data_IF_069123535462
#
_entry.id   IF_069123535462
#
_cell.length_a   1.000
_cell.length_b   1.000
_cell.length_c   1.000
_cell.angle_alpha   90.00
_cell.angle_beta   90.00
_cell.angle_gamma   90.00
#
_symmetry.space_group_name_H-M   'P 1'
#
loop_
_entity.id
_entity.type
_entity.pdbx_description
1 polymer ?
#
# COMPACT_ATOMS: atom_id res chain seq x y z
N UNK A 1 -55.10 20.26 -75.82
CA UNK A 1 -53.68 19.45 -76.40
C UNK A 1 -53.53 19.66 -74.90
N UNK A 2 -53.52 18.28 -73.96
CA UNK A 2 -52.60 17.65 -73.51
C UNK A 2 -51.78 17.87 -72.82
N UNK A 3 -51.18 17.50 -71.54
CA UNK A 3 -51.10 16.15 -70.81
C UNK A 3 -51.17 16.49 -69.11
N UNK A 4 -51.56 16.04 -67.81
CA UNK A 4 -51.63 15.25 -67.26
C UNK A 4 -50.09 14.50 -66.75
N UNK A 5 -50.10 14.80 -65.71
CA UNK A 5 -48.86 14.34 -64.75
C UNK A 5 -49.07 14.46 -63.39
N UNK A 6 -49.30 13.57 -62.74
CA UNK A 6 -49.55 12.88 -61.51
C UNK A 6 -48.16 12.63 -60.13
N UNK A 7 -48.59 12.47 -58.80
CA UNK A 7 -47.47 11.92 -57.73
C UNK A 7 -46.60 12.59 -57.00
N UNK A 8 -47.35 12.87 -55.98
CA UNK A 8 -46.19 12.67 -54.83
C UNK A 8 -46.08 11.23 -54.34
N UNK A 9 -44.94 11.30 -53.27
CA UNK A 9 -45.23 10.40 -52.44
C UNK A 9 -43.88 10.97 -51.27
N UNK A 10 -44.60 10.92 -50.15
CA UNK A 10 -43.55 10.92 -48.31
C UNK A 10 -42.46 9.69 -49.20
N UNK A 11 -41.85 10.32 -47.85
CA UNK A 11 -40.64 9.47 -46.75
C UNK A 11 -39.30 9.44 -46.75
N UNK A 12 -38.28 10.13 -46.08
CA UNK A 12 -37.37 9.10 -45.36
C UNK A 12 -37.11 10.35 -43.85
N UNK A 13 -37.36 9.10 -42.99
CA UNK A 13 -36.08 9.78 -41.23
C UNK A 13 -34.52 9.95 -41.58
N UNK A 14 -34.21 10.90 -40.73
CA UNK A 14 -33.20 10.95 -40.47
C UNK A 14 -32.45 9.41 -40.04
N UNK A 15 -30.91 8.79 -40.81
CA UNK A 15 -30.30 8.01 -40.08
C UNK A 15 -29.51 8.15 -38.96
N UNK A 16 -29.69 7.58 -38.14
CA UNK A 16 -28.73 7.26 -37.11
C UNK A 16 -27.05 6.61 -37.27
N UNK A 17 -26.65 7.08 -37.40
CA UNK A 17 -24.78 6.82 -37.68
C UNK A 17 -24.59 6.21 -36.44
N UNK A 18 -24.62 4.64 -36.81
CA UNK A 18 -24.17 3.72 -35.56
C UNK A 18 -22.19 3.39 -35.46
N UNK A 19 -21.74 3.96 -34.43
CA UNK A 19 -20.53 3.87 -34.36
C UNK A 19 -20.21 2.76 -33.90
N UNK A 20 -19.32 1.98 -34.53
CA UNK A 20 -19.02 0.60 -34.83
C UNK A 20 -17.47 -0.05 -34.17
N UNK A 21 -17.15 -0.10 -32.61
CA UNK A 21 -16.52 -0.55 -32.29
C UNK A 21 -15.42 -1.21 -33.04
N UNK A 22 -14.26 -1.24 -33.24
CA UNK A 22 -12.89 -1.91 -33.74
C UNK A 22 -12.72 -2.61 -32.98
N UNK A 23 -12.74 -3.77 -32.97
CA UNK A 23 -11.99 -4.73 -31.90
C UNK A 23 -10.35 -5.20 -32.81
N UNK A 24 -9.25 -4.81 -30.99
CA UNK A 24 -8.06 -5.45 -31.79
C UNK A 24 -7.60 -6.50 -32.34
N UNK A 25 -6.90 -6.35 -33.13
CA UNK A 25 -6.39 -7.37 -34.12
C UNK A 25 -5.00 -8.62 -33.23
N UNK A 26 -5.87 -9.92 -33.41
CA UNK A 26 -4.95 -10.75 -32.78
C UNK A 26 -3.60 -10.97 -33.09
N UNK A 27 -3.04 -10.47 -33.95
CA UNK A 27 -1.65 -10.90 -34.35
C UNK A 27 -0.81 -9.69 -32.39
N UNK A 28 -1.23 -8.88 -32.07
CA UNK A 28 -0.49 -8.41 -30.64
C UNK A 28 -0.86 -9.31 -29.49
N UNK A 29 -1.57 -9.94 -29.36
CA UNK A 29 -1.70 -11.03 -28.40
C UNK A 29 -1.33 -12.12 -28.37
N UNK A 30 -0.35 -12.50 -29.94
CA UNK A 30 0.19 -13.70 -29.97
C UNK A 30 1.93 -13.32 -29.74
N UNK A 31 2.00 -12.34 -30.14
CA UNK A 31 3.96 -11.75 -29.43
C UNK A 31 3.76 -11.55 -27.83
N UNK A 32 3.00 -11.22 -27.41
CA UNK A 32 2.63 -10.69 -26.18
C UNK A 32 3.08 -11.90 -25.23
N UNK A 33 2.32 -13.46 -26.17
CA UNK A 33 2.67 -14.79 -25.16
C UNK A 33 3.77 -15.15 -25.05
N UNK A 34 4.53 -14.94 -26.21
CA UNK A 34 5.98 -15.45 -26.37
C UNK A 34 6.94 -15.06 -25.59
N UNK A 35 6.54 -13.57 -25.24
CA UNK A 35 7.76 -12.95 -24.00
C UNK A 35 7.51 -13.04 -22.77
N UNK A 36 6.16 -13.42 -22.37
CA UNK A 36 5.55 -14.30 -21.36
C UNK A 36 6.25 -15.28 -20.97
N UNK A 37 6.34 -16.52 -21.86
CA UNK A 37 6.55 -17.51 -21.64
C UNK A 37 8.11 -18.07 -21.11
N UNK A 38 8.97 -17.02 -22.09
CA UNK A 38 10.59 -17.03 -22.05
C UNK A 38 10.62 -16.42 -20.80
N UNK A 39 10.14 -15.48 -20.26
CA UNK A 39 10.88 -14.71 -18.57
C UNK A 39 10.31 -15.66 -18.06
N UNK A 40 9.38 -16.67 -17.88
CA UNK A 40 8.76 -17.49 -16.57
C UNK A 40 10.16 -18.56 -16.82
N UNK A 41 10.08 -19.11 -17.92
CA UNK A 41 11.43 -20.34 -18.00
C UNK A 41 12.99 -19.67 -17.42
N UNK A 42 13.24 -18.65 -17.92
CA UNK A 42 14.76 -17.84 -17.55
C UNK A 42 14.23 -18.19 -15.87
N UNK A 43 12.83 -17.34 -15.11
CA UNK A 43 13.06 -17.44 -13.61
C UNK A 43 13.91 -19.27 -12.93
N UNK A 44 12.47 -19.83 -13.53
CA UNK A 44 12.60 -21.25 -12.79
C UNK A 44 13.84 -22.23 -13.39
N UNK A 45 14.67 -21.65 -14.28
CA UNK A 45 15.95 -22.60 -14.37
C UNK A 45 17.18 -21.59 -13.33
N UNK A 46 16.85 -20.56 -12.82
CA UNK A 46 17.77 -19.41 -12.04
C UNK A 46 17.15 -20.22 -10.18
N UNK A 47 16.21 -20.29 -10.40
CA UNK A 47 15.83 -20.73 -8.44
C UNK A 47 15.90 -22.43 -8.57
N UNK A 48 16.66 -23.39 -9.57
CA UNK A 48 16.87 -24.23 -9.94
C UNK A 48 18.31 -24.68 -9.19
N UNK A 49 19.44 -23.18 -9.41
CA UNK A 49 20.18 -23.27 -9.30
C UNK A 49 20.76 -23.22 -8.01
N UNK A 50 20.10 -22.79 -7.17
CA UNK A 50 20.24 -22.71 -5.68
C UNK A 50 19.79 -23.23 -4.30
N UNK A 51 19.20 -24.88 -5.09
CA UNK A 51 19.12 -25.91 -4.11
C UNK A 51 20.16 -27.18 -4.05
N UNK A 52 21.10 -26.59 -4.46
CA UNK A 52 22.32 -27.85 -3.86
C UNK A 52 23.64 -26.98 -3.56
N UNK A 53 23.77 -26.50 -2.02
CA UNK A 53 24.66 -26.35 -1.40
C UNK A 53 23.82 -26.15 0.17
N UNK A 54 23.31 -27.80 0.80
CA UNK A 54 23.24 -27.53 1.81
C UNK A 54 23.45 -28.98 2.60
N UNK A 55 24.09 -29.88 2.46
CA UNK A 55 24.24 -31.12 2.84
C UNK A 55 25.09 -30.89 3.41
N UNK A 56 25.23 -31.23 4.57
CA UNK A 56 26.93 -31.41 5.94
C UNK A 56 26.35 -30.61 6.87
N UNK A 57 26.16 -31.24 8.11
CA UNK A 57 26.37 -30.73 9.33
C UNK A 57 25.07 -31.04 10.32
N UNK A 58 24.83 -31.50 10.72
CA UNK A 58 25.73 -32.75 11.86
C UNK A 58 24.55 -34.07 12.51
N UNK A 59 25.08 -35.05 12.70
CA UNK A 59 24.30 -36.22 13.43
C UNK A 59 24.92 -36.08 14.95
N UNK A 60 23.78 -36.15 15.39
CA UNK A 60 24.05 -36.61 17.07
C UNK A 60 22.80 -37.42 17.53
N UNK A 61 22.99 -38.76 17.83
CA UNK A 61 22.27 -39.83 18.99
C UNK A 61 21.33 -39.00 19.65
N UNK A 62 20.35 -39.14 20.09
CA UNK A 62 20.20 -40.89 20.74
C UNK A 62 19.89 -40.52 21.97
N UNK A 63 18.40 -41.28 22.70
CA UNK A 63 17.93 -41.60 24.12
C UNK A 63 17.05 -40.69 24.72
N UNK A 64 15.65 -40.81 24.76
CA UNK A 64 15.17 -42.25 25.59
C UNK A 64 15.10 -42.20 27.09
N UNK A 65 13.36 -42.03 27.03
CA UNK A 65 12.80 -42.76 28.36
C UNK A 65 12.29 -42.08 29.30
N UNK A 66 11.00 -42.56 29.92
CA UNK A 66 10.17 -42.87 30.76
C UNK A 66 9.60 -42.09 31.75
N UNK A 67 8.57 -41.97 31.65
CA UNK A 67 7.69 -41.49 32.99
C UNK A 67 8.09 -42.35 34.52
N UNK A 68 7.96 -41.45 35.38
CA UNK A 68 7.21 -42.38 36.46
C UNK A 68 6.08 -41.02 37.49
N UNK A 69 5.18 -42.11 38.24
CA UNK A 69 3.85 -41.42 38.97
C UNK A 69 4.04 -41.87 40.29
N UNK A 70 4.36 -41.21 41.79
CA UNK A 70 3.94 -41.73 43.06
C UNK A 70 3.88 -40.16 43.81
N UNK A 71 3.21 -39.57 44.16
CA UNK A 71 1.68 -40.10 45.37
C UNK A 71 2.85 -40.74 46.35
N UNK A 72 2.33 -39.64 47.36
CA UNK A 72 1.96 -39.80 48.93
C UNK A 72 2.27 -39.12 50.20
N UNK A 73 1.35 -38.34 50.70
CA UNK A 73 1.45 -37.54 51.81
C UNK A 73 1.47 -38.56 53.29
N UNK A 74 2.10 -38.66 53.84
CA UNK A 74 0.90 -37.75 55.26
C UNK A 74 1.66 -36.81 56.20
N UNK A 75 0.78 -35.50 56.32
CA UNK A 75 0.52 -34.73 57.89
C UNK A 75 1.87 -35.06 58.81
N UNK A 76 1.98 -33.59 59.61
CA UNK A 76 1.69 -33.39 60.70
C UNK A 76 2.31 -31.94 61.11
N UNK A 77 1.38 -31.57 62.22
CA UNK A 77 2.12 -30.38 63.28
C UNK A 77 2.19 -28.70 62.86
N UNK A 78 1.09 -28.62 63.14
CA UNK A 78 0.24 -26.80 63.37
C UNK A 78 1.89 -25.94 64.08
N UNK A 79 2.17 -25.08 63.42
CA UNK A 79 2.17 -23.58 64.44
C UNK A 79 2.26 -22.36 63.70
N UNK A 80 1.20 -21.63 64.57
CA UNK A 80 1.02 -20.43 63.61
C UNK A 80 1.68 -19.05 63.32
N UNK A 81 2.42 -19.36 62.46
CA UNK A 81 3.62 -18.53 61.84
C UNK A 81 2.85 -17.29 61.15
N UNK A 82 2.95 -16.06 62.16
CA UNK A 82 1.97 -14.95 61.31
C UNK A 82 3.14 -14.63 59.98
N UNK A 83 2.01 -14.86 58.72
CA UNK A 83 2.28 -14.54 57.32
C UNK A 83 2.38 -13.22 57.24
N UNK A 84 3.33 -12.16 57.09
CA UNK A 84 3.09 -11.15 56.88
C UNK A 84 2.38 -11.28 55.47
N UNK A 85 1.94 -10.84 54.53
CA UNK A 85 1.37 -10.05 53.21
C UNK A 85 3.44 -10.34 52.58
N UNK A 86 3.63 -10.92 51.75
CA UNK A 86 4.50 -11.07 51.25
C UNK A 86 3.80 -9.50 49.93
N UNK A 87 4.26 -8.77 49.66
CA UNK A 87 4.26 -7.66 49.02
C UNK A 87 4.00 -8.29 47.15
N UNK A 88 2.38 -8.34 46.62
CA UNK A 88 2.30 -8.75 45.11
C UNK A 88 3.49 -7.78 44.46
N UNK A 89 4.34 -8.31 43.50
CA UNK A 89 4.93 -7.63 42.54
C UNK A 89 3.68 -6.86 41.51
N UNK A 90 3.89 -5.52 42.16
CA UNK A 90 2.70 -5.12 41.12
C UNK A 90 3.71 -5.19 39.73
N UNK A 91 2.77 -5.37 38.22
CA UNK A 91 2.65 -5.74 37.60
C UNK A 91 3.77 -4.09 36.75
N UNK A 92 5.39 -4.31 37.24
CA UNK A 92 6.01 -3.24 36.60
C UNK A 92 5.14 -3.31 34.74
N UNK A 93 4.81 -2.02 34.35
CA UNK A 93 4.11 -1.90 33.06
C UNK A 93 5.29 -2.22 32.37
N UNK A 94 5.71 -2.98 31.48
CA UNK A 94 6.46 -3.39 30.15
C UNK A 94 6.30 -2.57 29.42
N UNK A 95 7.57 -1.33 29.32
CA UNK A 95 7.57 -0.71 28.30
C UNK A 95 7.25 -0.66 27.07
N UNK A 96 5.87 -0.08 26.83
CA UNK A 96 4.67 -0.20 25.74
C UNK A 96 5.66 0.44 24.38
N UNK A 97 5.07 0.12 23.37
CA UNK A 97 5.40 0.95 22.39
C UNK A 97 4.84 2.31 22.55
N UNK A 98 5.77 3.27 22.66
CA UNK A 98 5.11 4.88 22.69
C UNK A 98 4.91 5.25 21.06
N UNK A 99 3.56 5.48 20.54
CA UNK A 99 3.06 5.53 19.73
C UNK A 99 3.36 7.04 18.92
N UNK A 100 3.78 8.18 19.85
CA UNK A 100 3.80 9.82 19.71
C UNK A 100 5.43 9.41 18.61
N UNK A 101 5.80 8.15 19.26
CA UNK A 101 7.26 8.66 18.80
C UNK A 101 7.37 7.70 17.14
N UNK A 102 6.84 7.17 16.84
CA UNK A 102 6.14 6.55 15.42
C UNK A 102 5.50 8.08 14.47
N UNK A 103 6.58 8.41 13.39
CA UNK A 103 6.39 9.57 12.94
C UNK A 103 5.96 9.23 11.65
N UNK A 104 5.75 9.97 10.58
CA UNK A 104 5.19 10.11 9.25
C UNK A 104 5.69 11.26 8.28
N UNK A 105 6.79 11.26 7.33
CA UNK A 105 7.67 12.06 6.18
C UNK A 105 7.02 11.93 4.97
N UNK A 106 6.61 12.76 4.02
CA UNK A 106 6.53 12.55 3.03
C UNK A 106 7.61 13.90 2.10
N UNK A 107 7.90 12.78 1.09
CA UNK A 107 9.06 13.41 0.29
C UNK A 107 8.80 13.05 -1.35
N UNK A 108 9.48 14.14 -2.46
CA UNK A 108 9.56 13.88 -3.61
C UNK A 108 10.73 12.67 -4.46
N UNK A 109 10.88 12.52 -5.19
CA UNK A 109 12.17 12.06 -5.74
C UNK A 109 13.10 13.64 -6.70
N UNK A 110 12.91 14.31 -6.71
CA UNK A 110 12.88 15.76 -7.48
C UNK A 110 12.35 16.48 -6.96
N UNK A 111 13.05 18.03 -6.64
CA UNK A 111 12.38 19.08 -6.16
C UNK A 111 11.56 20.19 -7.20
N UNK A 112 12.03 19.03 -8.38
CA UNK A 112 11.16 20.21 -9.96
C UNK A 112 11.05 19.40 -10.85
N UNK A 113 10.53 19.15 -11.39
CA UNK A 113 9.79 18.31 -12.37
C UNK A 113 9.89 18.92 -14.34
N UNK A 114 10.70 18.73 -15.21
CA UNK A 114 9.43 19.10 -16.36
C UNK A 114 8.53 18.69 -17.02
N UNK A 115 8.66 18.80 -18.09
CA UNK A 115 7.05 18.09 -19.18
C UNK A 115 6.87 16.85 -19.36
N UNK A 116 6.11 16.12 -18.65
CA UNK A 116 5.24 14.79 -18.83
C UNK A 116 6.18 13.88 -17.76
N UNK A 117 6.84 14.56 -16.86
CA UNK A 117 7.50 13.77 -15.58
C UNK A 117 7.21 13.86 -14.33
N UNK A 118 6.75 12.28 -13.82
CA UNK A 118 5.80 12.16 -12.68
C UNK A 118 6.18 12.00 -11.80
N UNK A 119 6.02 12.78 -10.49
CA UNK A 119 6.65 12.64 -9.33
C UNK A 119 6.51 11.98 -8.58
N UNK A 120 7.41 10.73 -7.99
CA UNK A 120 7.30 9.58 -6.86
C UNK A 120 7.04 10.44 -5.38
N UNK A 121 5.50 10.44 -5.19
CA UNK A 121 5.48 10.46 -4.07
C UNK A 121 5.70 9.16 -3.31
N UNK A 122 6.44 10.14 -2.01
CA UNK A 122 7.29 9.01 -0.80
C UNK A 122 6.47 8.96 0.59
N UNK A 123 5.82 8.25 1.49
CA UNK A 123 5.58 8.47 1.93
C UNK A 123 6.25 7.35 3.18
N UNK A 124 7.23 7.67 4.19
CA UNK A 124 7.67 6.96 5.02
C UNK A 124 7.40 7.25 6.75
N UNK A 125 7.12 5.93 7.15
CA UNK A 125 6.11 5.57 8.42
C UNK A 125 8.09 5.51 9.46
N UNK A 126 8.07 5.97 10.43
CA UNK A 126 10.05 5.60 10.80
C UNK A 126 9.01 5.63 12.56
N UNK A 127 9.65 4.87 13.35
CA UNK A 127 9.31 4.28 14.88
C UNK A 127 11.02 5.02 15.26
N UNK A 128 10.63 6.26 15.80
CA UNK A 128 11.44 6.85 16.50
C UNK A 128 11.99 6.56 18.05
N UNK A 129 11.02 5.13 18.79
CA UNK A 129 11.32 4.82 19.74
C UNK A 129 12.16 3.71 20.06
N UNK A 130 12.50 3.34 21.62
CA UNK A 130 13.31 2.13 21.61
C UNK A 130 12.32 0.67 21.40
N UNK A 131 11.39 0.53 21.87
CA UNK A 131 10.65 -0.54 21.60
C UNK A 131 9.79 -0.98 19.98
N UNK A 132 9.42 -2.01 19.64
CA UNK A 132 8.76 -2.67 18.79
C UNK A 132 7.95 -2.09 18.83
N UNK A 133 7.20 -1.39 17.46
CA UNK A 133 5.84 -0.52 17.09
C UNK A 133 4.85 -1.31 16.21
N UNK A 134 3.57 -2.28 16.82
CA UNK A 134 2.76 -2.06 15.60
C UNK A 134 1.81 -1.27 14.91
N UNK A 135 1.72 -0.98 14.15
CA UNK A 135 1.73 0.14 13.01
C UNK A 135 0.78 -0.12 11.83
N UNK A 136 -0.58 0.02 11.72
CA UNK A 136 -1.42 -0.18 10.75
C UNK A 136 -1.17 0.99 9.77
N UNK A 137 -0.02 0.36 8.50
CA UNK A 137 0.49 1.30 7.21
C UNK A 137 -0.62 0.44 6.24
N UNK A 138 -1.94 0.51 6.57
CA UNK A 138 -2.60 -0.14 5.37
C UNK A 138 -3.47 1.43 4.72
N UNK A 139 -4.06 0.84 3.30
CA UNK A 139 -4.32 2.12 2.44
C UNK A 139 -5.89 2.37 3.18
N UNK A 140 -6.22 1.99 4.44
CA UNK A 140 -7.16 2.45 5.30
C UNK A 140 -6.93 3.66 5.98
N UNK A 141 -5.69 3.44 6.18
CA UNK A 141 -4.72 4.58 7.22
C UNK A 141 -4.28 5.28 6.26
N UNK A 142 -3.96 5.24 4.65
CA UNK A 142 -2.92 6.03 4.47
C UNK A 142 -3.54 7.15 3.15
N UNK A 143 -3.24 8.29 3.39
CA UNK A 143 -3.23 9.25 2.23
C UNK A 143 -1.87 10.06 1.61
N UNK A 144 -2.16 9.90 0.38
CA UNK A 144 -1.65 10.92 -0.49
C UNK A 144 -2.14 11.95 -0.62
N UNK A 145 -1.88 13.46 -0.38
CA UNK A 145 -2.47 14.65 -0.58
C UNK A 145 -1.92 15.76 -1.28
N UNK A 146 -2.13 16.22 -2.24
CA UNK A 146 -1.23 16.81 -3.18
C UNK A 146 -2.17 18.28 -3.27
N UNK A 147 -1.42 19.61 -3.42
CA UNK A 147 -2.51 20.88 -3.17
C UNK A 147 -1.18 21.98 -3.87
N UNK A 148 -2.18 22.73 -3.95
CA UNK A 148 -1.06 24.37 -4.80
C UNK A 148 -2.18 25.84 -4.00
N UNK A 149 -1.13 25.72 -3.01
CA UNK A 149 -1.72 27.30 -2.23
C UNK A 149 -2.69 26.58 -1.35
N UNK A 150 -4.54 27.03 -2.05
CA UNK A 150 -5.43 26.80 -0.84
C UNK A 150 -5.88 25.53 -2.01
N UNK A 151 -5.70 25.38 -3.02
CA UNK A 151 -6.26 24.84 -4.49
C UNK A 151 -5.97 23.22 -3.47
N UNK A 152 -7.13 22.69 -3.60
CA UNK A 152 -6.96 20.84 -3.42
C UNK A 152 -7.22 20.17 -5.02
N UNK A 153 -5.40 19.94 -4.99
CA UNK A 153 -5.10 19.23 -6.55
C UNK A 153 -6.05 17.50 -6.68
N UNK A 154 -5.46 16.59 -6.09
CA UNK A 154 -5.35 15.35 -5.58
C UNK A 154 -5.40 14.52 -4.14
N UNK A 155 -6.23 13.58 -4.17
CA UNK A 155 -5.98 12.53 -3.02
C UNK A 155 -5.63 11.44 -3.68
N UNK A 156 -5.22 10.37 -2.91
CA UNK A 156 -4.98 9.04 -3.30
C UNK A 156 -6.43 8.55 -2.83
N UNK A 157 -7.21 9.05 -1.63
CA UNK A 157 -8.46 8.37 -1.71
C UNK A 157 -9.68 8.89 -2.60
N UNK A 158 -9.29 9.68 -3.36
CA UNK A 158 -10.90 10.07 -3.93
C UNK A 158 -11.20 9.28 -5.18
N UNK A 159 -10.67 7.82 -5.63
CA UNK A 159 -10.67 6.98 -6.23
C UNK A 159 -10.34 5.70 -6.06
N UNK A 160 -10.07 5.23 -4.15
CA UNK A 160 -10.13 4.44 -3.72
C UNK A 160 -11.67 3.57 -3.40
N UNK A 161 -11.66 2.23 -4.31
CA UNK A 161 -12.47 1.51 -4.47
C UNK A 161 -12.66 0.59 -3.26
N UNK A 162 -11.52 -0.20 -2.64
CA UNK A 162 -11.28 -0.78 -1.84
C UNK A 162 -9.96 0.24 -0.32
N UNK A 163 -10.31 0.09 0.70
CA UNK A 163 -9.48 0.10 1.59
C UNK A 163 -9.11 -1.37 2.40
N UNK A 164 -7.66 -1.81 2.62
CA UNK A 164 -6.88 -2.95 3.32
C UNK A 164 -6.27 -2.25 4.37
N UNK A 165 -6.45 -2.88 5.53
CA UNK A 165 -5.69 -3.14 6.94
C UNK A 165 -4.50 -3.63 6.61
N UNK A 166 -2.96 -3.06 7.19
CA UNK A 166 -1.61 -3.83 6.86
C UNK A 166 -1.04 -3.33 8.21
N UNK A 167 -1.38 -4.09 9.07
CA UNK A 167 -0.39 -3.75 10.58
C UNK A 167 0.93 -4.69 10.16
N UNK A 168 2.08 -3.74 10.96
CA UNK A 168 3.60 -3.90 10.28
C UNK A 168 4.17 -3.63 12.03
N UNK A 169 4.98 -5.02 12.53
CA UNK A 169 6.23 -4.09 13.41
C UNK A 169 7.11 -3.55 12.79
N UNK A 170 7.32 -2.17 13.32
CA UNK A 170 8.45 -1.33 12.95
C UNK A 170 9.05 -1.44 14.38
N UNK A 171 10.65 -2.25 14.00
CA UNK A 171 11.82 -2.01 14.66
C UNK A 171 12.28 -0.64 15.53
N UNK A 172 12.59 -0.16 16.56
CA UNK A 172 13.14 0.61 17.04
C UNK A 172 14.40 1.29 15.42
N UNK A 173 14.05 2.99 15.43
CA UNK A 173 14.93 3.25 14.37
C UNK A 173 14.14 2.90 12.82
N UNK A 174 13.61 2.15 12.68
CA UNK A 174 13.26 1.27 11.23
C UNK A 174 12.29 1.96 10.77
N UNK A 175 11.65 2.48 9.57
CA UNK A 175 11.15 2.63 8.72
C UNK A 175 10.39 2.02 7.45
N UNK A 176 9.20 2.19 7.13
CA UNK A 176 8.27 1.79 6.47
C UNK A 176 8.23 2.79 5.36
N UNK A 177 7.76 2.07 3.90
CA UNK A 177 8.00 3.27 3.08
C UNK A 177 7.00 2.90 1.85
N UNK A 178 5.67 4.09 1.57
CA UNK A 178 4.95 3.70 0.25
C UNK A 178 5.30 4.67 -0.47
N UNK A 179 5.67 4.19 -1.98
CA UNK A 179 5.69 5.11 -3.26
C UNK A 179 4.50 5.16 -3.89
N UNK A 180 4.02 6.56 -4.41
CA UNK A 180 2.91 6.52 -5.37
C UNK A 180 3.34 7.40 -6.14
N UNK A 181 3.46 6.51 -7.53
CA UNK A 181 3.65 7.96 -8.98
C UNK A 181 2.45 8.36 -9.05
N UNK A 182 1.81 9.58 -8.85
CA UNK A 182 1.02 10.71 -9.55
C UNK A 182 1.13 11.02 -10.72
N UNK A 183 0.39 10.49 -11.57
CA UNK A 183 0.38 10.89 -13.18
C UNK A 183 -0.19 12.73 -13.36
N UNK A 184 0.22 13.54 -12.53
CA UNK A 184 0.12 14.94 -12.66
C UNK A 184 -1.24 15.40 -12.64
N UNK A 185 -2.44 14.21 -12.18
CA UNK A 185 -4.17 14.30 -12.36
C UNK A 185 -4.84 14.74 -11.54
N UNK A 186 -5.64 15.66 -11.27
CA UNK A 186 -6.62 16.29 -10.36
C UNK A 186 -7.26 14.60 -10.15
N UNK A 187 -7.88 15.06 -8.71
CA UNK A 187 -9.16 14.11 -8.37
C UNK A 187 -9.75 14.67 -7.68
N UNK A 188 -11.23 14.04 -7.17
CA UNK A 188 -12.17 14.58 -6.52
C UNK A 188 -13.08 13.12 -6.30
N UNK A 189 -13.52 13.34 -4.80
CA UNK A 189 -14.24 12.38 -3.79
C UNK A 189 -15.18 11.74 -5.02
N UNK A 190 -14.77 9.72 -5.29
CA UNK A 190 -16.06 9.38 -6.02
C UNK A 190 -15.21 8.87 -7.83
N UNK A 191 -14.14 9.88 -7.92
CA UNK A 191 -13.37 9.81 -8.71
C UNK A 191 -14.33 10.52 -9.92
N UNK A 192 -14.85 11.66 -9.88
CA UNK A 192 -15.53 11.71 -10.82
C UNK A 192 -14.41 12.84 -11.80
N UNK A 193 -15.01 12.53 -13.28
CA UNK A 193 -14.20 13.16 -14.22
C UNK A 193 -14.34 14.90 -13.59
N UNK A 194 -12.84 15.43 -14.26
CA UNK A 194 -12.42 16.75 -13.76
C UNK A 194 -11.58 16.75 -15.31
N UNK A 195 -11.75 17.96 -16.16
CA UNK A 195 -10.54 18.13 -17.18
C UNK A 195 -9.78 19.25 -16.74
N UNK A 196 -9.87 19.95 -16.03
CA UNK A 196 -8.91 20.90 -15.33
C UNK A 196 -7.60 20.37 -14.95
N UNK A 197 -6.77 20.56 -15.90
CA UNK A 197 -5.24 19.90 -15.78
C UNK A 197 -4.66 20.56 -13.82
N UNK A 198 -3.29 20.06 -13.17
CA UNK A 198 -2.71 20.82 -12.66
C UNK A 198 -2.13 21.84 -13.38
N UNK A 199 -1.73 22.99 -12.72
CA UNK A 199 -0.71 23.90 -13.87
C UNK A 199 0.67 23.50 -13.84
N UNK A 200 1.00 23.82 -15.23
CA UNK A 200 2.73 23.87 -15.55
C UNK A 200 3.34 24.97 -15.41
N UNK A 201 4.78 25.24 -15.86
CA UNK A 201 5.22 26.82 -16.09
C UNK A 201 5.75 26.92 -14.95
N UNK A 202 6.30 26.38 -14.02
CA UNK A 202 6.82 26.43 -12.91
C UNK A 202 6.06 26.39 -11.47
N UNK A 203 4.52 26.07 -11.54
CA UNK A 203 3.75 25.95 -10.63
C UNK A 203 4.45 25.01 -9.06
N UNK A 204 4.45 25.76 -8.27
CA UNK A 204 4.47 24.94 -6.43
C UNK A 204 3.43 24.61 -6.24
N UNK A 205 3.62 23.15 -6.04
CA UNK A 205 2.72 21.81 -5.01
C UNK A 205 3.26 21.42 -3.51
N UNK A 206 2.54 21.05 -2.91
CA UNK A 206 3.01 21.06 -1.77
C UNK A 206 2.10 19.36 -1.59
N UNK A 207 3.02 18.22 -1.00
CA UNK A 207 2.59 17.33 -1.22
C UNK A 207 2.59 16.84 0.58
N UNK A 208 1.81 16.28 1.48
CA UNK A 208 1.60 16.30 2.40
C UNK A 208 1.00 14.47 2.44
N UNK A 209 2.07 13.46 3.10
CA UNK A 209 0.81 12.14 3.79
C UNK A 209 0.37 11.72 4.98
N UNK A 210 -0.47 11.30 4.97
CA UNK A 210 -0.76 11.27 6.01
C UNK A 210 -1.16 9.59 6.51
N UNK A 211 -1.15 9.00 8.11
CA UNK A 211 -1.71 7.75 8.51
C UNK A 211 -2.35 8.23 9.80
N UNK A 212 -3.44 7.82 9.07
CA UNK A 212 -4.50 7.71 10.67
C UNK A 212 -4.62 9.36 10.98
N UNK A 213 -4.37 9.55 12.01
CA UNK A 213 -5.07 10.95 12.69
C UNK A 213 -2.99 12.12 12.03
N UNK A 214 -1.88 10.87 12.22
CA UNK A 214 -0.87 11.82 12.17
C UNK A 214 -1.04 12.10 10.54
N UNK A 215 -0.14 13.72 10.40
CA UNK A 215 0.31 14.31 9.08
C UNK A 215 1.62 14.41 9.09
N UNK A 216 2.42 14.26 7.59
CA UNK A 216 3.80 14.60 7.81
C UNK A 216 3.46 15.92 7.74
N UNK A 217 5.29 16.26 7.87
CA UNK A 217 5.53 18.24 7.46
C UNK A 217 5.10 18.10 6.02
N UNK A 218 5.15 19.19 5.27
CA UNK A 218 4.96 19.58 3.63
C UNK A 218 6.18 19.56 2.81
N UNK A 219 6.26 18.51 2.00
CA UNK A 219 7.15 18.60 0.92
C UNK A 219 6.56 19.27 0.06
N UNK A 220 7.67 20.32 -0.39
CA UNK A 220 7.35 21.30 -1.91
C UNK A 220 8.23 21.13 -2.85
N UNK A 221 7.41 20.79 -3.73
CA UNK A 221 8.08 20.48 -5.49
C UNK A 221 7.45 21.53 -6.54
N UNK A 222 8.15 21.62 -7.54
CA UNK A 222 7.75 22.44 -8.78
C UNK A 222 7.33 21.05 -10.31
N UNK A 223 6.24 22.12 -10.84
CA UNK A 223 5.77 21.07 -11.84
C UNK A 223 6.25 22.59 -13.17
N UNK A 224 7.31 22.01 -13.87
CA UNK A 224 7.56 23.07 -14.95
C UNK A 224 6.89 22.71 -16.43
#
# INVERSE_FOLDING_TARGET
>A
MGRQGESSPHGRAPASGSTAVRKPSAAVYRRRRLFLGGAVLLIIALVSSFAVAGAFSGRSEQASSTAATASAEPTAAASPSTSEPAPTPTPSATPGCNQNLVTVSASTDKAAYGPGENPMLTLKVTNGGTMPCEVNIGTSQMEFLVTSGADRIFSSRDCQAKSEDLVKVIAPGASETANFPWSRTRSVEGCQPIEAKPGGGGAYYIFTAKLGSKASPKAVFQLN
#
